data_IF_982599690597
#
_entry.id   IF_982599690597
#
_cell.length_a   1.000
_cell.length_b   1.000
_cell.length_c   1.000
_cell.angle_alpha   90.00
_cell.angle_beta   90.00
_cell.angle_gamma   90.00
#
_symmetry.space_group_name_H-M   'P 1'
#
loop_
_entity.id
_entity.type
_entity.pdbx_description
1 polymer ?
#
# COMPACT_ATOMS: atom_id res chain seq x y z
N UNK A 1 -0.26 25.08 -19.61
CA UNK A 1 -0.99 24.68 -18.09
C UNK A 1 -0.02 23.66 -17.94
N UNK A 2 0.91 23.84 -16.82
CA UNK A 2 2.07 23.39 -16.18
C UNK A 2 2.23 21.96 -15.43
N UNK A 3 3.01 20.67 -16.04
CA UNK A 3 3.06 19.22 -16.18
C UNK A 3 3.23 18.70 -14.42
N UNK A 4 2.53 20.19 -13.56
CA UNK A 4 2.51 19.70 -12.06
C UNK A 4 1.25 18.69 -11.64
N UNK A 5 0.14 18.98 -12.43
CA UNK A 5 -1.12 18.72 -12.33
C UNK A 5 -1.19 17.06 -12.65
N UNK A 6 -0.01 16.16 -13.90
CA UNK A 6 -0.35 15.63 -14.28
C UNK A 6 0.69 14.34 -13.36
N UNK A 7 1.64 15.06 -12.73
CA UNK A 7 2.51 13.91 -11.58
C UNK A 7 1.89 13.23 -10.55
N UNK A 8 0.45 14.06 -10.23
CA UNK A 8 0.13 13.29 -8.69
C UNK A 8 -1.13 12.38 -9.43
N UNK A 9 -1.56 12.64 -10.77
CA UNK A 9 -2.38 11.45 -11.39
C UNK A 9 -1.91 10.33 -12.14
N UNK A 10 -0.85 10.58 -12.66
CA UNK A 10 0.52 9.49 -12.96
C UNK A 10 0.95 8.53 -11.71
N UNK A 11 1.29 9.18 -10.75
CA UNK A 11 1.48 8.59 -9.61
C UNK A 11 0.37 7.81 -9.04
N UNK A 12 -0.93 8.06 -8.85
CA UNK A 12 -1.56 7.30 -8.49
C UNK A 12 -2.18 6.70 -9.85
N UNK A 13 -2.01 6.83 -10.86
CA UNK A 13 -2.60 5.57 -11.93
C UNK A 13 -1.34 4.25 -11.33
N UNK A 14 0.00 4.40 -11.49
CA UNK A 14 0.77 3.73 -11.74
C UNK A 14 0.93 2.87 -9.85
N UNK A 15 0.40 3.74 -8.84
CA UNK A 15 0.38 3.02 -7.62
C UNK A 15 -1.37 2.34 -7.69
N UNK A 16 -2.14 2.38 -8.97
CA UNK A 16 -2.97 1.73 -9.07
C UNK A 16 -3.13 -0.12 -9.75
N UNK A 17 -2.09 0.32 -10.78
CA UNK A 17 -1.62 -0.82 -11.89
C UNK A 17 -0.92 -2.16 -10.92
N UNK A 18 0.27 -1.31 -10.15
CA UNK A 18 0.97 -2.69 -9.27
C UNK A 18 0.42 -2.95 -7.77
N UNK A 19 -0.49 -2.33 -7.44
CA UNK A 19 -1.96 -2.65 -6.09
C UNK A 19 -2.45 -3.94 -6.93
N UNK A 20 -3.11 -3.52 -7.66
CA UNK A 20 -3.89 -4.58 -8.60
C UNK A 20 -2.94 -5.91 -9.04
N UNK A 21 -1.61 -5.64 -9.91
CA UNK A 21 -1.10 -6.85 -9.98
C UNK A 21 -0.68 -7.45 -9.13
N UNK A 22 -0.35 -6.83 -7.83
CA UNK A 22 -0.16 -8.11 -6.59
C UNK A 22 -1.55 -8.69 -6.12
N UNK A 23 -2.49 -7.62 -6.28
CA UNK A 23 -3.84 -8.51 -6.26
C UNK A 23 -4.11 -9.68 -6.77
N UNK A 24 -4.06 -9.70 -8.06
CA UNK A 24 -3.63 -10.62 -9.06
C UNK A 24 -3.07 -12.15 -8.81
N UNK A 25 -1.68 -11.51 -8.21
CA UNK A 25 -0.68 -12.77 -7.50
C UNK A 25 -1.49 -12.66 -5.94
N UNK A 26 -2.58 -12.64 -5.59
CA UNK A 26 -3.18 -13.87 -4.83
C UNK A 26 -2.71 -12.42 -2.99
N UNK A 27 -2.46 -11.49 -3.08
CA UNK A 27 -2.02 -10.69 -2.16
C UNK A 27 -3.37 -10.09 -1.32
N UNK A 28 -3.44 -9.81 -0.49
CA UNK A 28 -5.56 -10.02 0.11
C UNK A 28 -5.32 -8.72 0.82
N UNK A 29 -3.73 -8.23 1.75
CA UNK A 29 -3.96 -7.74 2.79
C UNK A 29 -2.80 -6.63 2.63
N UNK A 30 -3.16 -5.39 2.88
CA UNK A 30 -2.10 -4.27 2.89
C UNK A 30 -2.05 -3.65 4.37
N UNK A 31 -1.02 -3.89 4.80
CA UNK A 31 -0.24 -2.76 6.31
C UNK A 31 0.50 -1.78 5.74
N UNK A 32 0.03 -0.85 6.55
CA UNK A 32 0.67 0.26 6.16
C UNK A 32 0.79 1.22 7.38
N UNK A 33 1.68 2.41 6.75
CA UNK A 33 2.26 3.80 7.89
C UNK A 33 2.26 4.63 7.01
N UNK A 34 1.36 5.46 7.27
CA UNK A 34 0.93 6.81 6.52
C UNK A 34 1.94 8.20 6.26
N UNK A 35 2.06 8.26 5.38
CA UNK A 35 2.85 9.95 5.09
C UNK A 35 2.91 10.16 3.65
N UNK A 36 3.10 11.66 3.40
CA UNK A 36 3.36 12.20 2.55
C UNK A 36 3.68 11.83 0.90
N UNK A 37 4.80 11.22 0.82
CA UNK A 37 5.29 10.55 0.27
C UNK A 37 4.28 8.85 0.12
N UNK A 38 4.05 8.15 0.77
CA UNK A 38 3.47 6.85 0.16
C UNK A 38 1.44 7.00 0.01
N UNK A 39 1.18 8.55 -0.07
CA UNK A 39 -0.32 8.99 -0.50
C UNK A 39 -0.81 8.49 -1.62
N UNK A 40 -0.21 8.63 -2.44
CA UNK A 40 -0.73 7.49 -3.82
C UNK A 40 -0.97 6.18 -3.99
N UNK A 41 0.02 5.23 -2.80
CA UNK A 41 -0.41 4.20 -2.66
C UNK A 41 -1.67 4.08 -1.78
N UNK A 42 -1.71 4.52 -0.55
CA UNK A 42 -2.37 4.38 0.52
C UNK A 42 -4.09 4.50 -0.61
N UNK A 43 -4.36 5.89 -1.27
CA UNK A 43 -5.60 6.51 -2.10
C UNK A 43 -5.62 5.12 -2.80
N UNK A 44 -4.87 4.73 -3.72
CA UNK A 44 -4.97 3.40 -4.82
C UNK A 44 -5.52 2.00 -4.15
N UNK A 45 -4.68 1.71 -3.17
CA UNK A 45 -5.15 0.60 -1.90
C UNK A 45 -6.32 0.70 -1.17
N UNK A 46 -6.87 2.10 -1.31
CA UNK A 46 -8.51 2.31 -0.59
C UNK A 46 -9.34 2.54 -1.79
N UNK A 47 -9.27 2.06 -3.01
CA UNK A 47 -10.05 2.26 -3.88
C UNK A 47 -9.90 0.38 -4.89
N UNK A 48 -9.06 -0.06 -4.16
CA UNK A 48 -9.04 -1.92 -4.60
C UNK A 48 -9.71 -2.31 -3.79
N UNK A 49 -10.65 -3.12 -4.27
CA UNK A 49 -11.98 -3.77 -3.53
C UNK A 49 -10.77 -5.31 -2.81
N UNK A 50 -10.18 -5.67 -3.55
CA UNK A 50 -9.33 -6.94 -3.60
C UNK A 50 -8.05 -6.87 -2.39
N UNK A 51 -8.31 -6.01 -1.69
CA UNK A 51 -6.96 -5.35 -0.81
C UNK A 51 -8.14 -5.14 0.88
N UNK A 52 -7.77 -5.80 1.49
CA UNK A 52 -8.01 -5.41 3.19
C UNK A 52 -6.95 -4.50 3.97
N UNK A 53 -7.29 -3.84 4.33
CA UNK A 53 -6.72 -2.46 4.65
C UNK A 53 -6.49 -2.56 6.07
N UNK A 54 -4.78 -2.42 6.41
CA UNK A 54 -4.55 -2.16 8.24
C UNK A 54 -3.51 -0.92 8.33
N UNK A 55 -4.37 0.02 8.77
CA UNK A 55 -3.55 1.51 9.44
C UNK A 55 -2.93 1.10 10.42
N UNK A 56 -1.19 1.07 10.35
CA UNK A 56 -0.31 0.99 12.06
C UNK A 56 0.87 2.49 11.68
N UNK A 57 0.30 3.12 12.38
CA UNK A 57 1.05 4.39 12.49
C UNK A 57 2.66 4.39 12.86
N UNK A 58 3.15 3.12 13.72
CA UNK A 58 4.59 2.97 14.07
C UNK A 58 4.80 2.09 12.90
N UNK A 59 6.06 2.01 11.95
CA UNK A 59 6.67 1.42 11.28
C UNK A 59 6.48 -0.17 11.58
N UNK A 60 7.39 -0.39 12.78
CA UNK A 60 8.12 -1.29 12.92
C UNK A 60 7.11 -2.27 13.86
N UNK A 61 6.03 -1.62 14.27
CA UNK A 61 4.97 -2.50 14.30
C UNK A 61 4.04 -2.72 13.13
N UNK A 62 3.79 -1.84 12.63
CA UNK A 62 3.31 -2.02 10.97
C UNK A 62 3.62 -3.73 10.35
N UNK A 63 5.36 -3.54 10.66
CA UNK A 63 6.19 -4.80 10.03
C UNK A 63 5.56 -6.15 10.82
N UNK A 64 5.51 -5.94 12.30
CA UNK A 64 5.09 -7.56 12.89
C UNK A 64 4.15 -7.63 12.67
N UNK A 65 2.98 -6.58 12.68
CA UNK A 65 1.37 -6.81 12.61
C UNK A 65 1.58 -7.72 10.78
N UNK A 66 1.96 -7.35 9.64
CA UNK A 66 2.14 -7.95 8.64
C UNK A 66 3.30 -9.43 8.50
N UNK A 67 3.85 -9.36 9.24
CA UNK A 67 4.53 -10.50 9.63
C UNK A 67 3.76 -11.69 9.84
N UNK A 68 2.93 -11.13 10.86
CA UNK A 68 1.97 -12.15 11.70
C UNK A 68 0.73 -12.39 10.88
N UNK A 69 0.53 -11.93 10.27
CA UNK A 69 -0.62 -11.85 9.12
C UNK A 69 -0.42 -12.78 8.40
N UNK A 70 1.19 -12.74 7.64
CA UNK A 70 0.93 -13.61 6.57
C UNK A 70 1.65 -15.32 7.11
N UNK A 71 2.58 -15.00 8.40
CA UNK A 71 2.97 -16.63 8.92
C UNK A 71 1.44 -17.31 9.04
N UNK A 72 0.50 -16.54 9.77
CA UNK A 72 -0.67 -17.27 10.47
C UNK A 72 -1.42 -17.39 9.18
N UNK A 73 -1.44 -16.60 8.06
CA UNK A 73 -2.25 -16.91 7.03
C UNK A 73 -1.87 -18.09 6.13
N UNK A 74 -0.63 -18.03 5.42
CA UNK A 74 0.22 -18.84 5.08
C UNK A 74 0.43 -17.80 3.30
N UNK A 75 -0.15 -16.47 3.59
CA UNK A 75 -0.51 -16.22 2.12
C UNK A 75 0.58 -14.43 2.36
N UNK A 76 0.72 -14.19 1.28
CA UNK A 76 1.70 -13.07 1.06
C UNK A 76 0.97 -11.71 1.96
N UNK A 77 1.45 -10.77 2.33
CA UNK A 77 0.87 -9.49 3.08
C UNK A 77 1.96 -8.43 2.51
N UNK A 78 1.31 -7.50 2.11
CA UNK A 78 1.95 -6.63 1.45
C UNK A 78 2.32 -5.52 2.52
N UNK A 79 3.26 -4.60 3.09
CA UNK A 79 3.80 -3.63 3.49
C UNK A 79 3.93 -2.46 3.02
N UNK A 80 3.66 -1.08 3.70
CA UNK A 80 3.81 0.68 2.89
C UNK A 80 4.11 1.04 3.98
N UNK A 81 5.45 1.65 4.03
CA UNK A 81 5.61 2.91 4.68
C UNK A 81 6.27 3.98 3.78
N UNK A 82 6.02 5.42 4.29
CA UNK A 82 6.95 6.21 3.84
C UNK A 82 8.14 6.52 3.75
N UNK A 83 9.19 6.88 3.12
CA UNK A 83 10.74 7.23 3.10
C UNK A 83 10.74 8.12 4.29
N UNK A 84 11.60 8.12 4.24
CA UNK A 84 12.29 8.92 5.99
C UNK A 84 11.53 8.54 6.91
N UNK A 85 13.02 7.85 8.23
CA UNK A 85 12.62 7.45 9.35
C UNK A 85 13.97 7.60 10.27
#
# INVERSE_FOLDING_TARGET
MTHADDTACLNLRWAAALLHGLVEAQVAELVFSPGARSTPLVLAAAREPGLRLHPVVDERGAAFLALGLARAGGRPVALVCTSGS
#
